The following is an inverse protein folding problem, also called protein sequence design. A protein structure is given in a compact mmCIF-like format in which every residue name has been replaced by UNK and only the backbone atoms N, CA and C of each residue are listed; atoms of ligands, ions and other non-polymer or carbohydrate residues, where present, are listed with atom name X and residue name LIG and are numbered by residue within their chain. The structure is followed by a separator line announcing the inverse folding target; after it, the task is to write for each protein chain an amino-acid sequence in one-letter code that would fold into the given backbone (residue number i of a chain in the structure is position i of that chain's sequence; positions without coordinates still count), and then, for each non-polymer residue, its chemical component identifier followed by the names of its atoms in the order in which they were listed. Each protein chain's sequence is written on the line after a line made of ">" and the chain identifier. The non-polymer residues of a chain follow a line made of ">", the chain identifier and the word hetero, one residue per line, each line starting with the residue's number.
data_IF_470468935602
#
_entry.id   IF_470468935602
#
_cell.length_a   1.000
_cell.length_b   1.000
_cell.length_c   1.000
_cell.angle_alpha   90.00
_cell.angle_beta   90.00
_cell.angle_gamma   90.00
#
_symmetry.space_group_name_H-M   'P 1'
#
loop_
_entity.id
_entity.type
_entity.pdbx_description
1 polymer ?
#
# COMPACT_ATOMS: atom_id res chain seq x y z
N UNK A 1 -26.69 -36.48 -15.69
CA UNK A 1 -26.08 -35.66 -14.34
C UNK A 1 -24.83 -35.50 -14.69
N UNK A 2 -24.06 -34.65 -16.28
CA UNK A 2 -23.08 -34.02 -16.16
C UNK A 2 -23.45 -32.36 -16.25
N UNK A 3 -24.54 -31.83 -15.89
CA UNK A 3 -24.76 -30.60 -16.22
C UNK A 3 -24.53 -29.67 -14.77
N UNK A 4 -24.31 -30.68 -13.18
CA UNK A 4 -24.50 -30.12 -12.61
C UNK A 4 -22.44 -29.81 -12.27
N UNK A 5 -22.07 -30.44 -12.54
CA UNK A 5 -20.33 -30.59 -12.69
C UNK A 5 -19.99 -29.38 -13.65
N UNK A 6 -20.46 -29.00 -14.46
CA UNK A 6 -20.12 -28.01 -15.41
C UNK A 6 -20.25 -26.43 -14.69
N UNK A 7 -21.62 -26.49 -13.77
CA UNK A 7 -21.95 -25.39 -12.63
C UNK A 7 -21.03 -25.13 -11.77
N UNK A 8 -20.83 -26.10 -11.33
CA UNK A 8 -20.03 -26.04 -9.96
C UNK A 8 -18.00 -25.29 -10.50
N UNK A 9 -17.85 -26.04 -11.30
CA UNK A 9 -16.54 -25.68 -11.93
C UNK A 9 -16.61 -23.89 -12.54
N UNK A 10 -17.69 -23.84 -12.97
CA UNK A 10 -17.75 -22.21 -13.81
C UNK A 10 -17.67 -21.32 -12.47
N UNK A 11 -18.31 -21.49 -11.61
CA UNK A 11 -18.64 -21.09 -10.55
C UNK A 11 -17.31 -20.66 -9.56
N UNK A 12 -16.72 -21.78 -9.44
CA UNK A 12 -15.11 -21.82 -8.68
C UNK A 12 -14.03 -20.86 -9.50
N UNK A 13 -14.42 -20.87 -11.13
CA UNK A 13 -13.91 -20.00 -11.75
C UNK A 13 -13.69 -18.64 -11.46
N UNK A 14 -15.06 -18.04 -11.47
CA UNK A 14 -15.57 -16.99 -11.62
C UNK A 14 -15.06 -16.60 -10.21
N UNK A 15 -15.15 -17.65 -8.83
CA UNK A 15 -14.71 -16.66 -7.87
C UNK A 15 -13.16 -16.49 -7.61
N UNK A 16 -12.04 -17.05 -8.32
CA UNK A 16 -11.23 -17.17 -8.24
C UNK A 16 -10.24 -15.67 -9.26
N UNK A 17 -11.40 -15.31 -10.08
CA UNK A 17 -11.08 -14.27 -11.32
C UNK A 17 -11.34 -13.27 -10.43
N UNK A 18 -12.26 -13.12 -9.32
CA UNK A 18 -12.73 -12.18 -8.85
C UNK A 18 -11.66 -11.84 -7.89
N UNK A 19 -10.98 -12.75 -6.83
CA UNK A 19 -10.10 -12.82 -6.13
C UNK A 19 -8.60 -11.79 -6.50
N UNK A 20 -8.53 -12.23 -7.75
CA UNK A 20 -7.38 -11.92 -8.32
C UNK A 20 -7.40 -10.75 -8.78
N UNK A 21 -8.85 -10.03 -9.39
CA UNK A 21 -9.71 -8.55 -9.31
C UNK A 21 -8.81 -8.09 -8.04
N UNK A 22 -9.57 -8.38 -7.53
CA UNK A 22 -9.95 -7.79 -5.59
C UNK A 22 -8.37 -7.48 -5.19
N UNK A 23 -7.69 -8.87 -5.51
CA UNK A 23 -6.47 -8.36 -4.70
C UNK A 23 -5.37 -7.47 -5.61
N UNK A 24 -5.54 -7.33 -6.96
CA UNK A 24 -4.87 -6.48 -8.06
C UNK A 24 -5.23 -5.08 -7.32
N UNK A 25 -6.62 -4.78 -7.71
CA UNK A 25 -7.22 -3.66 -6.88
C UNK A 25 -6.33 -3.44 -5.73
N UNK A 26 -6.22 -4.34 -5.02
CA UNK A 26 -5.84 -3.79 -3.59
C UNK A 26 -4.70 -3.59 -3.54
N UNK A 27 -3.83 -4.31 -4.49
CA UNK A 27 -2.19 -4.12 -4.46
C UNK A 27 -1.18 -2.81 -5.32
N UNK A 28 -2.49 -2.06 -6.18
CA UNK A 28 -2.86 -1.15 -7.02
C UNK A 28 -2.62 0.13 -6.20
N UNK A 29 -3.41 -0.05 -5.51
CA UNK A 29 -4.39 0.88 -3.96
C UNK A 29 -3.03 1.20 -3.36
N UNK A 30 -2.27 0.27 -2.26
CA UNK A 30 -1.24 0.74 -1.49
C UNK A 30 -0.08 1.16 -1.78
N UNK A 31 0.27 0.40 -3.35
CA UNK A 31 1.43 1.09 -4.15
C UNK A 31 1.63 2.46 -4.07
N UNK A 32 -0.04 3.19 -4.89
CA UNK A 32 -0.27 4.41 -5.11
C UNK A 32 -0.10 5.24 -3.61
N UNK A 33 -0.97 4.74 -2.51
CA UNK A 33 -0.65 5.60 -1.20
C UNK A 33 0.92 5.31 -0.81
N UNK A 34 1.69 4.34 -0.79
CA UNK A 34 2.70 3.88 -0.51
C UNK A 34 3.91 4.91 -0.93
N UNK A 35 3.58 5.31 -2.40
CA UNK A 35 4.59 5.89 -3.60
C UNK A 35 4.52 7.65 -3.12
N UNK A 36 3.15 7.66 -3.07
CA UNK A 36 3.14 9.07 -2.31
C UNK A 36 3.33 9.86 -1.35
N UNK A 37 3.26 8.38 0.10
CA UNK A 37 3.64 8.40 1.06
C UNK A 37 5.34 8.57 1.12
N UNK A 38 6.48 8.24 0.05
CA UNK A 38 7.67 8.79 -0.01
C UNK A 38 7.88 9.95 -0.88
N UNK A 39 7.27 10.21 -1.38
CA UNK A 39 7.05 11.38 -2.21
C UNK A 39 7.15 12.62 -1.11
N UNK A 40 6.10 12.53 -0.50
CA UNK A 40 5.80 13.88 0.76
C UNK A 40 6.88 13.63 1.96
N UNK A 41 7.66 12.49 2.10
CA UNK A 41 8.51 12.49 3.40
C UNK A 41 9.88 12.87 3.05
N UNK A 42 10.04 12.63 1.18
CA UNK A 42 11.21 13.20 1.39
C UNK A 42 11.29 15.08 0.79
N UNK A 43 9.79 15.50 0.40
CA UNK A 43 9.61 16.76 0.39
C UNK A 43 9.53 17.39 1.89
N UNK A 44 9.37 16.89 2.77
CA UNK A 44 9.66 17.17 4.44
C UNK A 44 10.94 17.32 4.26
N UNK A 45 11.70 16.68 4.30
CA UNK A 45 13.06 16.67 4.46
C UNK A 45 13.92 17.17 4.03
N UNK A 46 13.62 18.02 2.86
CA UNK A 46 14.18 18.76 1.58
C UNK A 46 13.37 20.52 2.73
N UNK A 47 12.67 20.35 2.86
CA UNK A 47 12.09 21.57 3.36
C UNK A 47 12.38 21.97 4.64
N UNK A 48 13.62 20.94 5.41
CA UNK A 48 13.73 21.31 6.77
C UNK A 48 13.73 23.03 7.01
N UNK A 49 14.96 23.56 6.44
CA UNK A 49 15.14 24.78 7.01
C UNK A 49 13.74 26.10 6.96
N UNK A 50 12.89 25.71 5.48
CA UNK A 50 11.84 26.55 5.30
C UNK A 50 11.00 26.26 6.39
N UNK A 51 10.65 24.77 7.03
CA UNK A 51 9.94 24.34 7.88
C UNK A 51 9.82 25.07 9.37
N UNK A 52 11.36 24.71 9.61
CA UNK A 52 11.73 25.14 10.93
C UNK A 52 11.81 27.17 11.64
N UNK A 53 12.19 27.50 9.80
CA UNK A 53 11.82 29.19 9.89
C UNK A 53 10.32 29.13 10.03
N UNK A 54 9.68 28.69 9.36
CA UNK A 54 8.15 28.89 9.13
C UNK A 54 7.70 29.15 10.78
N UNK A 55 7.98 27.89 11.58
CA UNK A 55 7.51 27.65 13.08
C UNK A 55 8.01 28.79 13.55
N UNK A 56 9.58 29.36 13.44
CA UNK A 56 9.99 30.80 14.18
C UNK A 56 9.15 31.56 14.40
N UNK A 57 8.81 31.55 12.86
CA UNK A 57 8.10 33.32 12.25
C UNK A 57 6.50 33.34 13.42
N UNK A 58 6.36 32.13 14.02
CA UNK A 58 5.45 31.94 14.96
C UNK A 58 5.66 32.31 16.34
N UNK A 59 6.92 32.94 16.46
CA UNK A 59 7.21 32.99 17.90
C UNK A 59 8.01 31.62 18.74
N UNK A 60 8.63 30.55 17.61
CA UNK A 60 8.86 29.69 18.84
C UNK A 60 10.36 29.91 18.53
N UNK A 61 11.17 29.82 19.48
CA UNK A 61 12.42 29.30 19.42
C UNK A 61 12.89 28.26 18.20
N UNK A 62 14.01 28.32 18.30
CA UNK A 62 14.78 27.62 17.42
C UNK A 62 14.97 25.95 17.70
N UNK A 63 15.03 26.25 19.03
CA UNK A 63 14.81 24.47 19.76
C UNK A 63 13.79 23.88 19.24
N UNK A 64 12.26 24.56 19.66
CA UNK A 64 10.77 24.44 20.00
C UNK A 64 10.92 24.03 18.93
N UNK A 65 11.14 25.15 17.26
CA UNK A 65 10.92 24.51 15.90
C UNK A 65 11.25 23.45 15.64
N UNK A 66 12.83 23.21 16.10
CA UNK A 66 13.48 22.03 15.54
C UNK A 66 12.87 20.64 16.48
N UNK A 67 12.24 20.97 17.29
CA UNK A 67 11.86 19.60 18.36
C UNK A 67 10.69 19.10 17.64
N UNK A 68 10.14 20.45 17.04
CA UNK A 68 8.39 20.09 16.04
C UNK A 68 8.60 19.37 14.69
N UNK A 69 9.73 20.21 14.02
CA UNK A 69 9.89 19.20 12.73
C UNK A 69 10.55 17.43 12.73
N UNK A 70 11.55 17.38 13.72
CA UNK A 70 12.13 16.41 14.27
C UNK A 70 10.99 14.90 14.75
N UNK A 71 9.86 15.40 15.24
CA UNK A 71 8.63 14.90 15.60
C UNK A 71 7.67 14.43 14.58
N UNK A 72 7.66 15.31 13.77
CA UNK A 72 6.64 15.55 12.66
C UNK A 72 7.43 14.68 11.66
N UNK A 73 8.93 14.62 11.47
CA UNK A 73 9.46 13.86 10.46
C UNK A 73 9.17 12.44 11.06
N UNK A 74 9.69 11.86 12.42
CA UNK A 74 9.51 10.61 12.84
C UNK A 74 8.00 10.05 12.55
N UNK A 75 6.99 11.23 12.91
CA UNK A 75 5.27 10.71 12.59
C UNK A 75 5.66 10.00 10.89
N UNK A 76 5.84 10.45 10.68
CA UNK A 76 5.98 10.39 9.13
C UNK A 76 6.31 9.38 8.24
N UNK A 77 7.67 9.21 8.93
CA UNK A 77 8.72 7.95 8.84
C UNK A 77 7.77 6.34 9.25
N UNK A 78 7.27 6.68 10.55
CA UNK A 78 6.60 6.03 11.01
C UNK A 78 5.50 5.03 10.15
N UNK A 79 4.26 6.19 10.04
CA UNK A 79 3.45 6.00 8.90
C UNK A 79 3.51 5.46 7.55
N UNK A 80 4.79 5.90 6.66
CA UNK A 80 5.65 5.32 5.54
C UNK A 80 5.58 4.05 6.39
N UNK A 81 6.81 3.09 6.86
CA UNK A 81 6.44 2.05 7.30
C UNK A 81 5.15 1.00 7.35
N UNK A 82 4.23 1.39 8.24
CA UNK A 82 3.23 0.82 8.25
C UNK A 82 2.63 0.46 6.55
N UNK A 83 2.64 1.36 6.33
CA UNK A 83 2.31 1.56 4.46
C UNK A 83 3.14 0.71 3.56
N UNK A 84 4.43 0.23 4.13
CA UNK A 84 4.70 -0.49 3.56
C UNK A 84 5.07 -1.84 3.89
N UNK A 85 4.23 -2.29 4.88
CA UNK A 85 3.70 -3.51 5.83
C UNK A 85 2.48 -3.59 4.72
N UNK A 86 1.72 -2.58 4.50
CA UNK A 86 0.44 -3.33 3.71
C UNK A 86 0.86 -3.21 2.22
N UNK A 87 1.72 -3.17 1.58
CA UNK A 87 1.82 -2.72 0.68
C UNK A 87 2.37 -4.12 -0.13
N UNK A 88 3.76 -5.05 1.43
CA UNK A 88 3.97 -6.29 1.21
C UNK A 88 2.89 -7.21 1.62
N UNK A 89 2.10 -7.20 2.08
CA UNK A 89 0.83 -7.51 2.46
C UNK A 89 0.02 -8.06 1.36
N UNK A 90 -0.04 -6.64 0.67
CA UNK A 90 -0.96 -6.75 -0.29
C UNK A 90 -0.68 -7.63 -1.98
N UNK A 91 0.98 -7.38 -2.04
CA UNK A 91 1.52 -7.85 -2.88
C UNK A 91 1.15 -9.92 -2.76
N UNK A 92 1.76 -9.84 -1.58
CA UNK A 92 1.82 -11.80 -1.37
C UNK A 92 0.14 -12.07 -1.77
N UNK A 93 -0.91 -10.97 -1.11
CA UNK A 93 -1.81 -11.56 -2.05
C UNK A 93 -2.21 -11.65 -3.14
N UNK A 94 -1.82 -11.06 -3.94
CA UNK A 94 -1.75 -10.78 -5.71
C UNK A 94 -0.82 -11.83 -6.19
N UNK A 95 0.23 -12.47 -5.60
CA UNK A 95 1.03 -13.58 -5.73
C UNK A 95 0.38 -14.94 -5.66
N UNK A 96 -0.25 -14.81 -4.24
CA UNK A 96 -1.05 -16.05 -4.12
C UNK A 96 -2.05 -16.27 -4.83
N UNK A 97 -3.11 -15.25 -5.35
CA UNK A 97 -4.31 -15.28 -6.21
C UNK A 97 -3.99 -15.63 -7.94
N UNK A 98 -2.74 -14.79 -8.01
CA UNK A 98 -2.34 -15.53 -9.79
C UNK A 98 -2.27 -16.90 -9.32
N UNK A 99 -1.40 -17.96 -8.64
CA UNK A 99 -0.64 -18.94 -8.18
C UNK A 99 -2.14 -19.95 -8.14
N UNK A 100 -2.85 -19.59 -7.73
CA UNK A 100 -4.48 -20.19 -7.23
C UNK A 100 -5.29 -20.53 -8.70
N UNK A 101 -5.24 -18.72 -9.54
CA UNK A 101 -5.47 -19.10 -11.06
C UNK A 101 -4.75 -19.68 -11.55
N UNK A 102 -3.70 -19.71 -12.05
CA UNK A 102 -2.98 -20.53 -12.71
C UNK A 102 -2.99 -22.01 -12.52
N UNK A 103 -3.27 -22.74 -11.00
CA UNK A 103 -3.37 -24.12 -10.66
C UNK A 103 -4.80 -24.56 -11.43
N UNK A 104 -5.87 -23.78 -11.08
CA UNK A 104 -7.31 -23.79 -11.46
C UNK A 104 -7.21 -23.52 -13.65
N UNK A 105 -6.34 -23.01 -14.11
CA UNK A 105 -6.06 -23.20 -15.58
C UNK A 105 -5.61 -24.36 -16.15
N UNK A 106 -4.43 -24.86 -15.24
CA UNK A 106 -3.74 -25.97 -15.15
C UNK A 106 -4.77 -27.35 -15.02
N UNK A 107 -5.58 -27.72 -14.30
CA UNK A 107 -6.65 -28.32 -14.06
C UNK A 107 -7.52 -28.68 -15.27
N UNK A 108 -7.86 -27.80 -15.59
CA UNK A 108 -8.93 -27.74 -17.16
C UNK A 108 -8.23 -28.09 -18.08
N UNK A 109 -6.94 -28.35 -18.24
CA UNK A 109 -6.67 -28.84 -19.11
C UNK A 109 -5.84 -30.15 -19.44
#
# INVERSE_FOLDING_TARGET
>A
MDQDLTDVTQDREQALREQLRQAADRLTRARYIYDYGEKNLNLLRESRENFINSLRNTGLSYIEAKTKYDNCLDDQSGHLKELGVELDYAQRLYTRACADMETAAAAVS
#
